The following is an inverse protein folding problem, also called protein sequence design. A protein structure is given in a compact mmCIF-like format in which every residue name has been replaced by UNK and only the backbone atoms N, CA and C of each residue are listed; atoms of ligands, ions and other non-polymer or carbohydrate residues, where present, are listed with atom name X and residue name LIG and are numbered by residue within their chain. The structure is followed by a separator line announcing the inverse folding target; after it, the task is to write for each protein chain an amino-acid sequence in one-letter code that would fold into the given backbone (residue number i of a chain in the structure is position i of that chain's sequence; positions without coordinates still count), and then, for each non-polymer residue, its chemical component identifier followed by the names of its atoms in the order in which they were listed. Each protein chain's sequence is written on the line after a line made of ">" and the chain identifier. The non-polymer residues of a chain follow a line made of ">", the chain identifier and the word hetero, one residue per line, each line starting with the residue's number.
data_IF_058888254016
#
_entry.id   IF_058888254016
#
_cell.length_a   1.000
_cell.length_b   1.000
_cell.length_c   1.000
_cell.angle_alpha   90.00
_cell.angle_beta   90.00
_cell.angle_gamma   90.00
#
_symmetry.space_group_name_H-M   'P 1'
#
loop_
_entity.id
_entity.type
_entity.pdbx_description
1 polymer ?
#
# COMPACT_ATOMS: atom_id res chain seq x y z
N UNK A 1 20.17 -7.22 -14.50
CA UNK A 1 19.55 -8.14 -13.88
C UNK A 1 19.88 -8.48 -12.15
N UNK A 2 19.19 -9.44 -11.89
CA UNK A 2 18.50 -9.93 -10.66
C UNK A 2 19.36 -10.56 -10.03
N UNK A 3 19.57 -10.58 -8.67
CA UNK A 3 20.27 -11.33 -7.86
C UNK A 3 19.47 -12.29 -6.77
N UNK A 4 19.97 -13.66 -6.49
CA UNK A 4 19.33 -14.28 -5.58
C UNK A 4 19.48 -13.08 -3.94
N UNK A 5 18.81 -12.82 -3.39
CA UNK A 5 19.03 -12.24 -1.56
C UNK A 5 17.88 -12.54 -0.84
N UNK A 6 18.49 -12.90 0.68
CA UNK A 6 17.88 -13.20 1.66
C UNK A 6 17.56 -11.77 2.81
N UNK A 7 18.00 -10.70 2.21
CA UNK A 7 17.97 -9.59 2.71
C UNK A 7 17.68 -8.43 1.85
N UNK A 8 16.51 -7.82 1.96
CA UNK A 8 15.77 -6.60 1.51
C UNK A 8 14.87 -5.77 2.58
N UNK A 9 15.51 -4.23 1.84
CA UNK A 9 14.88 -3.22 3.05
C UNK A 9 13.49 -3.06 2.52
N UNK A 10 12.94 -3.49 1.19
CA UNK A 10 11.65 -3.21 0.60
C UNK A 10 10.62 -3.86 1.64
N UNK A 11 9.65 -2.47 1.50
CA UNK A 11 8.71 -3.02 2.26
C UNK A 11 7.33 -3.17 1.21
N UNK A 12 6.51 -3.87 1.58
CA UNK A 12 5.01 -4.07 0.63
C UNK A 12 3.78 -3.95 1.70
N UNK A 13 2.92 -3.38 1.21
CA UNK A 13 1.63 -3.43 2.24
C UNK A 13 0.41 -3.79 1.21
N UNK A 14 -0.25 -4.69 1.75
CA UNK A 14 -1.25 -5.62 1.21
C UNK A 14 -2.64 -5.00 2.00
N UNK A 15 -3.43 -4.17 1.58
CA UNK A 15 -4.72 -3.82 2.10
C UNK A 15 -6.03 -4.23 1.08
N UNK A 16 -6.40 -5.64 2.08
CA UNK A 16 -8.08 -5.91 1.57
C UNK A 16 -8.97 -4.96 1.89
N UNK A 17 -9.98 -4.91 0.98
CA UNK A 17 -11.29 -4.06 1.23
C UNK A 17 -12.36 -4.86 0.82
N UNK A 18 -13.95 -4.74 1.08
CA UNK A 18 -15.01 -4.59 0.61
C UNK A 18 -15.83 -3.61 0.56
N UNK A 19 -16.04 -3.17 -0.96
CA UNK A 19 -16.44 -2.01 -1.82
C UNK A 19 -17.70 -1.70 -1.59
N UNK A 20 -17.91 -0.90 -0.53
CA UNK A 20 -19.62 -0.74 -0.32
C UNK A 20 -20.55 0.16 -0.86
N UNK A 21 -18.94 1.59 -1.70
CA UNK A 21 -20.38 2.54 -2.40
C UNK A 21 -20.36 1.87 -3.67
N UNK A 22 -20.95 2.82 -4.98
CA UNK A 22 -21.47 2.17 -5.79
C UNK A 22 -20.38 1.59 -6.37
N UNK A 23 -20.04 0.72 -7.21
CA UNK A 23 -18.78 0.30 -8.21
C UNK A 23 -18.03 1.93 -8.81
N UNK A 24 -18.80 1.99 -10.17
CA UNK A 24 -18.97 3.45 -10.58
C UNK A 24 -17.96 4.81 -9.97
N UNK A 25 -18.93 4.60 -8.34
CA UNK A 25 -18.09 5.74 -7.80
C UNK A 25 -16.92 5.57 -7.10
N UNK A 26 -16.82 4.52 -6.80
CA UNK A 26 -15.33 4.37 -6.14
C UNK A 26 -14.32 4.15 -7.13
N UNK A 27 -14.62 3.51 -8.30
CA UNK A 27 -13.38 3.64 -9.38
C UNK A 27 -13.56 4.94 -10.00
N UNK A 28 -14.25 5.83 -10.26
CA UNK A 28 -14.23 7.12 -10.55
C UNK A 28 -13.31 7.87 -9.82
N UNK A 29 -13.41 7.50 -7.94
CA UNK A 29 -12.85 8.65 -7.20
C UNK A 29 -11.16 7.35 -6.64
N UNK A 30 -10.64 6.57 -6.79
CA UNK A 30 -9.63 5.61 -7.53
C UNK A 30 -8.81 6.50 -8.26
N UNK A 31 -9.74 6.78 -10.17
CA UNK A 31 -8.86 7.06 -10.89
C UNK A 31 -8.64 9.19 -10.85
N UNK A 32 -9.81 9.44 -10.03
CA UNK A 32 -9.50 11.15 -10.67
C UNK A 32 -9.36 11.54 -9.35
N UNK A 33 -9.34 11.32 -7.97
CA UNK A 33 -9.20 11.62 -6.88
C UNK A 33 -7.67 10.94 -5.94
N UNK A 34 -8.16 9.79 -5.60
CA UNK A 34 -6.68 9.07 -4.57
C UNK A 34 -5.89 8.94 -5.40
N UNK A 35 -5.51 8.25 -6.54
CA UNK A 35 -4.57 7.88 -7.17
C UNK A 35 -3.94 9.08 -7.46
N UNK A 36 -4.16 10.30 -7.86
CA UNK A 36 -3.92 11.96 -8.14
C UNK A 36 -3.13 12.31 -7.15
N UNK A 37 -3.91 12.44 -6.14
CA UNK A 37 -3.45 13.43 -4.78
C UNK A 37 -2.21 11.91 -4.48
N UNK A 38 -2.02 11.37 -4.20
CA UNK A 38 -0.89 10.25 -3.99
C UNK A 38 0.20 10.69 -4.75
N UNK A 39 -0.14 10.66 -6.23
CA UNK A 39 1.12 10.66 -7.04
C UNK A 39 1.44 12.28 -6.81
N UNK A 40 0.76 13.42 -6.77
CA UNK A 40 1.06 14.71 -6.28
C UNK A 40 1.71 14.86 -5.32
N UNK A 41 2.10 13.94 -4.43
CA UNK A 41 2.72 13.93 -2.89
C UNK A 41 4.48 14.12 -3.59
N UNK A 42 4.76 13.26 -4.35
CA UNK A 42 6.02 13.34 -5.15
C UNK A 42 6.68 12.46 -3.89
N UNK A 43 5.93 11.83 -3.27
CA UNK A 43 7.03 10.52 -2.19
C UNK A 43 8.37 10.16 -3.00
N UNK A 44 9.05 10.02 -2.41
CA UNK A 44 10.44 9.76 -2.97
C UNK A 44 10.79 7.88 -2.94
N UNK A 45 10.06 7.39 -1.74
CA UNK A 45 10.54 6.18 -1.05
C UNK A 45 9.06 5.64 -1.49
N UNK A 46 7.92 5.82 -2.12
CA UNK A 46 6.88 4.99 -2.58
C UNK A 46 7.17 4.73 -4.32
N UNK A 47 7.65 3.16 -4.05
CA UNK A 47 7.75 2.69 -5.40
C UNK A 47 6.57 2.70 -6.56
N UNK A 48 5.48 1.90 -6.11
CA UNK A 48 4.38 2.13 -6.42
C UNK A 48 2.92 1.85 -5.77
N UNK A 49 2.17 2.61 -6.05
CA UNK A 49 0.51 2.16 -5.31
C UNK A 49 -0.43 2.19 -6.13
N UNK A 50 -1.05 0.76 -6.32
CA UNK A 50 -2.03 0.08 -7.33
C UNK A 50 -2.93 -0.83 -6.30
N UNK A 51 -4.49 0.29 -7.65
CA UNK A 51 -5.34 -0.59 -6.97
C UNK A 51 -5.99 -2.07 -7.45
N UNK A 52 -6.33 -2.89 -7.07
CA UNK A 52 -6.99 -3.95 -8.17
C UNK A 52 -8.22 -4.33 -7.60
N UNK A 53 -9.37 -4.80 -8.52
CA UNK A 53 -10.35 -4.56 -8.17
C UNK A 53 -10.77 -6.25 -8.52
N UNK A 54 -11.58 -6.94 -7.84
CA UNK A 54 -12.30 -8.53 -8.25
C UNK A 54 -13.57 -7.84 -9.13
N UNK A 55 -13.46 -9.57 -10.13
CA UNK A 55 -13.84 -9.27 -11.13
C UNK A 55 -16.21 -8.82 -10.97
N UNK A 56 -16.38 -9.05 -10.14
CA UNK A 56 -17.60 -8.88 -9.66
C UNK A 56 -18.06 -7.46 -9.03
N UNK A 57 -16.31 -6.52 -8.73
CA UNK A 57 -16.76 -5.36 -8.12
C UNK A 57 -16.54 -5.10 -6.98
N UNK A 58 -16.91 -5.84 -6.16
CA UNK A 58 -17.22 -5.71 -4.84
C UNK A 58 -15.59 -6.00 -3.78
N UNK A 59 -15.10 -6.73 -4.56
CA UNK A 59 -13.83 -6.15 -3.44
C UNK A 59 -12.37 -5.33 -4.35
N UNK A 60 -11.52 -5.06 -3.15
CA UNK A 60 -10.92 -4.61 -3.56
C UNK A 60 -8.99 -4.31 -2.76
N UNK A 61 -8.49 -4.37 -3.76
CA UNK A 61 -6.81 -4.27 -2.82
C UNK A 61 -6.10 -3.20 -3.07
N UNK A 62 -5.47 -2.82 -2.36
CA UNK A 62 -4.24 -1.53 -2.77
C UNK A 62 -2.98 -2.55 -2.40
N UNK A 63 -2.14 -2.50 -3.11
CA UNK A 63 -0.53 -2.87 -2.97
C UNK A 63 0.19 -1.91 -2.77
N UNK A 64 0.78 -1.42 -1.98
CA UNK A 64 2.15 -0.53 -1.73
C UNK A 64 3.41 -0.59 -2.07
N UNK A 65 4.08 -0.72 -2.46
CA UNK A 65 5.43 -0.70 -2.54
C UNK A 65 6.57 -0.01 -2.22
N UNK A 66 7.43 -0.33 -0.89
CA UNK A 66 8.27 1.20 -0.56
C UNK A 66 9.60 0.74 -0.49
N UNK A 67 10.73 1.45 -0.72
CA UNK A 67 12.38 1.27 -1.11
C UNK A 67 13.14 0.57 0.58
N UNK A 68 12.45 1.26 1.62
CA UNK A 68 12.49 1.11 3.01
C UNK A 68 11.19 1.21 3.93
N UNK A 69 11.50 0.92 5.12
CA UNK A 69 10.43 1.30 6.09
C UNK A 69 10.03 2.75 6.66
N UNK A 70 11.22 3.75 6.36
CA UNK A 70 11.42 5.41 6.34
C UNK A 70 9.93 5.37 5.26
N UNK A 71 10.10 4.68 3.96
CA UNK A 71 8.96 4.91 3.11
C UNK A 71 7.57 4.76 3.20
N UNK A 72 7.22 3.81 4.14
CA UNK A 72 5.98 3.37 4.45
C UNK A 72 5.38 4.40 5.58
N UNK A 73 6.52 4.76 6.57
CA UNK A 73 6.01 5.52 7.55
C UNK A 73 5.76 6.97 7.24
N UNK A 74 6.01 7.39 6.32
CA UNK A 74 5.67 8.14 5.05
C UNK A 74 5.26 8.68 4.61
N UNK A 75 4.42 7.49 3.76
CA UNK A 75 3.05 6.99 3.26
C UNK A 75 2.23 7.11 4.23
N UNK A 76 1.99 6.48 5.45
CA UNK A 76 1.00 6.64 6.38
C UNK A 76 0.99 7.90 6.93
N UNK A 77 1.86 8.57 7.00
CA UNK A 77 1.67 9.99 8.14
C UNK A 77 1.20 11.06 7.10
N UNK A 78 1.55 10.91 6.12
CA UNK A 78 1.10 11.94 4.46
C UNK A 78 -0.71 11.40 4.73
N UNK A 79 -1.12 10.05 4.39
CA UNK A 79 -2.41 9.69 3.96
C UNK A 79 -3.11 10.08 5.70
N UNK A 80 -3.00 9.88 7.01
CA UNK A 80 -3.18 10.25 7.95
C UNK A 80 -3.81 12.02 7.90
N UNK A 81 -3.04 12.67 7.35
CA UNK A 81 -3.32 13.80 7.44
C UNK A 81 -4.08 14.42 6.12
N UNK A 82 -4.38 13.57 4.89
CA UNK A 82 -4.86 13.50 4.17
C UNK A 82 -6.53 13.76 4.09
N UNK A 83 -7.16 14.34 3.38
CA UNK A 83 -8.70 13.92 2.68
C UNK A 83 -8.89 13.05 2.53
N UNK A 84 -7.94 12.38 2.13
CA UNK A 84 -8.11 10.84 1.53
C UNK A 84 -8.19 9.81 2.53
N UNK A 85 -8.06 9.98 3.55
CA UNK A 85 -8.02 8.86 4.90
C UNK A 85 -9.44 8.59 5.41
N UNK A 86 -10.44 9.88 5.58
CA UNK A 86 -11.90 9.81 5.32
C UNK A 86 -12.52 9.66 4.13
N UNK A 87 -12.17 10.14 2.90
CA UNK A 87 -12.58 9.33 1.99
C UNK A 87 -12.78 8.20 1.75
N UNK A 88 -11.65 7.81 1.45
CA UNK A 88 -11.93 6.37 1.96
C UNK A 88 -12.49 5.07 2.11
N UNK A 89 -13.00 5.35 3.16
CA UNK A 89 -13.68 4.56 4.19
C UNK A 89 -15.52 5.11 3.89
N UNK A 90 -15.23 6.04 3.07
CA UNK A 90 -16.79 6.28 2.62
C UNK A 90 -16.93 4.80 1.86
N UNK A 91 -15.87 4.76 0.68
CA UNK A 91 -15.97 3.65 -0.44
C UNK A 91 -15.95 2.05 0.25
N UNK A 92 -15.06 2.03 1.10
CA UNK A 92 -14.40 0.71 1.61
C UNK A 92 -14.83 0.23 2.88
N UNK A 93 -14.58 -0.51 3.10
CA UNK A 93 -14.64 -1.17 4.64
C UNK A 93 -13.13 -2.08 4.75
N UNK A 94 -12.21 -2.27 5.35
CA UNK A 94 -11.01 -2.14 5.13
C UNK A 94 -11.21 -4.24 5.57
N UNK A 95 -10.75 -4.97 5.29
CA UNK A 95 -10.89 -6.46 5.72
C UNK A 95 -9.55 -6.77 6.36
N UNK A 96 -8.63 -6.71 5.66
CA UNK A 96 -6.99 -6.99 5.99
C UNK A 96 -6.17 -6.09 5.42
N UNK A 97 -5.22 -6.06 6.76
CA UNK A 97 -3.80 -5.24 6.39
C UNK A 97 -2.53 -6.15 6.77
N UNK A 98 -1.74 -5.86 5.54
CA UNK A 98 -0.55 -7.08 5.99
C UNK A 98 0.39 -5.84 5.52
N UNK A 99 1.65 -6.68 6.02
CA UNK A 99 2.96 -5.88 5.79
C UNK A 99 4.04 -6.81 5.58
N UNK A 100 4.48 -6.98 4.44
CA UNK A 100 5.68 -7.67 4.26
C UNK A 100 6.93 -7.04 3.94
N UNK A 101 7.78 -8.13 4.67
CA UNK A 101 9.37 -7.13 4.35
C UNK A 101 10.27 -7.50 6.05
N UNK A 102 11.22 -6.99 6.24
CA UNK A 102 11.83 -6.46 7.18
C UNK A 102 11.57 -5.26 7.65
N UNK A 103 10.33 -5.08 8.08
CA UNK A 103 9.73 -4.13 8.66
C UNK A 103 10.85 -3.25 9.82
N UNK A 104 11.09 -1.78 9.99
CA UNK A 104 11.71 -2.03 11.45
C UNK A 104 11.10 -1.64 12.78
N UNK A 105 10.93 -1.26 13.84
CA UNK A 105 10.48 -1.33 14.87
C UNK A 105 9.37 -0.45 14.88
N UNK A 106 9.79 0.66 14.19
CA UNK A 106 8.67 1.58 14.01
C UNK A 106 7.95 1.66 13.60
N UNK A 107 7.82 1.42 12.32
CA UNK A 107 6.98 0.55 11.32
C UNK A 107 6.00 -0.23 12.02
N UNK A 108 6.43 -1.39 12.55
CA UNK A 108 6.14 -2.47 13.19
C UNK A 108 4.98 -2.00 14.48
N UNK A 109 5.90 -1.22 14.98
CA UNK A 109 4.32 -0.30 15.89
C UNK A 109 3.18 0.42 15.42
N UNK A 110 3.74 1.05 14.24
CA UNK A 110 2.43 1.95 13.81
C UNK A 110 1.63 0.70 13.09
N UNK A 111 2.16 -0.08 12.30
CA UNK A 111 1.45 -0.78 11.82
C UNK A 111 0.16 -1.77 12.77
N UNK A 112 1.31 -2.23 13.75
CA UNK A 112 0.23 -3.13 14.41
C UNK A 112 -0.61 -2.58 15.28
N UNK A 113 -0.91 -1.30 15.07
CA UNK A 113 -2.24 -0.27 15.74
C UNK A 113 -3.00 -0.50 14.82
N UNK A 114 -2.79 -0.85 13.47
CA UNK A 114 -3.90 -0.92 12.62
C UNK A 114 -3.88 -2.46 12.26
N UNK A 115 -3.69 -3.48 13.25
CA UNK A 115 -4.21 -4.65 12.89
C UNK A 115 -3.41 -5.55 12.14
N UNK A 116 -2.34 -5.02 11.89
CA UNK A 116 -1.54 -5.49 10.55
C UNK A 116 -1.09 -7.02 10.83
N UNK A 117 -0.96 -7.76 10.08
CA UNK A 117 0.04 -8.91 9.88
C UNK A 117 0.92 -8.78 9.68
N UNK A 118 2.26 -9.44 9.48
CA UNK A 118 3.66 -9.17 9.53
C UNK A 118 4.25 -10.55 9.20
N UNK A 119 4.71 -10.63 7.48
CA UNK A 119 5.56 -11.83 6.96
C UNK A 119 6.86 -10.64 6.87
N UNK A 120 8.27 -11.39 7.56
CA UNK A 120 9.61 -10.89 7.00
C UNK A 120 10.00 -11.67 5.71
N UNK A 121 10.76 -11.10 5.12
CA UNK A 121 11.42 -11.46 3.83
C UNK A 121 11.88 -12.60 4.59
N UNK A 122 12.54 -13.25 3.03
CA UNK A 122 12.85 -14.59 3.64
C UNK A 122 14.02 -15.03 2.66
N UNK A 123 13.38 -14.82 1.12
CA UNK A 123 14.56 -15.47 -0.33
C UNK A 123 13.82 -15.15 -1.03
N UNK A 124 14.67 -14.36 -2.38
CA UNK A 124 14.14 -13.90 -3.85
C UNK A 124 14.88 -13.15 -4.38
N UNK A 125 14.70 -12.64 -5.75
CA UNK A 125 15.24 -11.67 -6.26
C UNK A 125 14.45 -11.01 -6.92
N UNK A 126 14.78 -9.68 -7.44
CA UNK A 126 14.35 -8.76 -8.76
C UNK A 126 15.38 -8.90 -9.23
N UNK A 127 14.38 -7.87 -10.60
CA UNK A 127 15.16 -7.71 -11.76
C UNK A 127 15.10 -6.17 -12.40
N UNK A 128 16.10 -5.51 -12.65
CA UNK A 128 16.08 -4.29 -13.11
C UNK A 128 16.46 -4.15 -14.46
N UNK A 129 15.41 -3.58 -15.20
CA UNK A 129 15.14 -3.12 -16.34
C UNK A 129 15.53 -1.99 -16.68
N UNK A 130 16.15 -1.81 -18.03
CA UNK A 130 16.46 -0.41 -18.27
C UNK A 130 17.26 0.04 -17.41
N UNK A 131 18.59 -0.14 -17.08
CA UNK A 131 19.34 0.25 -16.11
C UNK A 131 19.85 1.79 -16.43
#
# INVERSE_FOLDING_TARGET
>A
MGELNSNSDRIITVIHCTIKSKPEAFENWIKDRASKYVYDLKEENTISYEWYLSENRKEASLIETFVDSEGAIQRLKNHSKSPIANEVLEHVDIKSVYCFGNAKKDLIEIFSALGAKFQIHFCGFEIIKGG
#
